data_IF_593816030808
#
_entry.id   IF_593816030808
#
_cell.length_a   1.000
_cell.length_b   1.000
_cell.length_c   1.000
_cell.angle_alpha   90.00
_cell.angle_beta   90.00
_cell.angle_gamma   90.00
#
_symmetry.space_group_name_H-M   'P 1'
#
loop_
_entity.id
_entity.type
_entity.pdbx_description
1 polymer ?
#
# COMPACT_ATOMS: atom_id res chain seq x y z
N UNK A 1 8.75 10.17 12.55
CA UNK A 1 8.38 10.42 10.97
C UNK A 1 7.69 9.28 10.56
N UNK A 2 6.39 9.35 10.31
CA UNK A 2 5.66 8.44 10.18
C UNK A 2 5.86 7.59 8.37
N UNK A 3 5.86 6.42 8.28
CA UNK A 3 6.90 5.73 7.58
C UNK A 3 5.34 5.41 6.45
N UNK A 4 5.10 6.33 5.08
CA UNK A 4 4.57 6.21 4.17
C UNK A 4 4.65 5.36 3.30
N UNK A 5 5.16 4.59 3.37
CA UNK A 5 5.73 3.28 2.19
C UNK A 5 4.65 2.47 1.98
N UNK A 6 4.01 2.10 3.01
CA UNK A 6 2.88 1.09 2.89
C UNK A 6 1.65 1.55 2.81
N UNK A 7 1.27 2.68 2.68
CA UNK A 7 0.39 3.39 2.66
C UNK A 7 0.28 3.22 1.02
N UNK A 8 1.11 4.10 0.22
CA UNK A 8 1.69 4.52 -1.02
C UNK A 8 1.36 3.13 -1.48
N UNK A 9 2.12 1.77 -1.01
CA UNK A 9 2.68 1.08 -1.84
C UNK A 9 1.22 0.04 -2.49
N UNK A 10 0.03 0.28 -0.88
CA UNK A 10 -1.27 -0.51 -0.99
C UNK A 10 -1.86 0.50 -2.06
N UNK A 11 -1.66 1.85 -2.27
CA UNK A 11 -2.80 2.47 -3.30
C UNK A 11 -2.21 2.07 -4.05
N UNK A 12 -0.83 2.29 -4.59
CA UNK A 12 -0.66 1.55 -5.99
C UNK A 12 -1.44 0.36 -6.50
N UNK A 13 -1.17 -0.66 -5.84
CA UNK A 13 -1.38 -1.90 -5.93
C UNK A 13 -2.77 -2.01 -5.95
N UNK A 14 -3.53 -1.58 -5.67
CA UNK A 14 -4.83 -1.04 -5.93
C UNK A 14 -5.50 -0.77 -7.14
N UNK A 15 -4.94 0.60 -7.01
CA UNK A 15 -5.00 0.80 -8.42
C UNK A 15 -5.08 0.26 -9.56
N UNK A 16 -2.98 -0.71 -9.72
CA UNK A 16 -3.52 -1.28 -10.80
C UNK A 16 -4.30 -2.51 -11.01
N UNK A 17 -4.83 -2.85 -9.53
CA UNK A 17 -5.86 -4.21 -10.05
C UNK A 17 -7.07 -3.21 -10.49
N UNK A 18 -7.63 -2.63 -10.18
CA UNK A 18 -8.79 -1.88 -10.36
C UNK A 18 -9.00 -0.84 -11.52
N UNK A 19 -7.69 -0.92 -12.56
CA UNK A 19 -7.29 -0.11 -13.86
C UNK A 19 -7.19 -1.35 -14.79
N UNK A 20 -6.61 -2.69 -14.35
CA UNK A 20 -6.90 -3.94 -15.36
C UNK A 20 -8.07 -4.42 -15.30
N UNK A 21 -9.10 -4.33 -13.77
CA UNK A 21 -10.33 -4.90 -14.48
C UNK A 21 -11.23 -4.01 -15.62
N UNK A 22 -10.61 -2.58 -15.39
CA UNK A 22 -11.50 -1.81 -16.44
C UNK A 22 -10.46 -1.40 -17.71
N UNK A 23 -9.49 -2.88 -18.11
CA UNK A 23 -8.73 -2.21 -19.50
C UNK A 23 -8.07 -0.83 -19.43
N UNK A 24 -7.63 -0.32 -18.34
CA UNK A 24 -6.85 0.47 -18.22
C UNK A 24 -5.31 0.95 -17.79
N UNK A 25 -4.82 1.01 -18.16
CA UNK A 25 -2.81 1.23 -18.05
C UNK A 25 -2.63 1.70 -17.39
N UNK A 26 -1.56 1.32 -16.15
CA UNK A 26 -0.76 1.85 -15.06
C UNK A 26 0.67 2.26 -15.68
N UNK A 27 0.95 3.72 -15.52
CA UNK A 27 2.42 3.90 -15.72
C UNK A 27 2.84 4.14 -14.35
N UNK A 28 3.81 4.66 -14.19
CA UNK A 28 4.40 5.79 -12.97
C UNK A 28 4.04 6.82 -13.21
N UNK A 29 3.85 7.91 -14.00
CA UNK A 29 2.90 9.13 -14.74
C UNK A 29 1.79 9.17 -13.88
N UNK A 30 0.55 7.62 -14.31
CA UNK A 30 -0.74 7.72 -13.99
C UNK A 30 -0.93 7.83 -12.86
N UNK A 31 -0.26 6.65 -12.22
CA UNK A 31 -0.19 6.37 -10.72
C UNK A 31 0.48 7.20 -10.05
N UNK A 32 1.34 8.62 -10.68
CA UNK A 32 2.03 9.30 -9.74
C UNK A 32 0.66 10.78 -9.68
N UNK A 33 -0.12 10.81 -10.48
CA UNK A 33 -1.64 11.73 -10.22
C UNK A 33 -2.11 11.52 -9.43
N UNK A 34 -2.31 10.01 -9.50
CA UNK A 34 -3.65 9.61 -8.20
C UNK A 34 -3.29 9.68 -6.89
N UNK A 35 -1.80 9.53 -6.63
CA UNK A 35 -1.06 9.64 -5.39
C UNK A 35 -0.65 11.11 -5.06
N UNK A 36 -0.91 12.06 -5.68
CA UNK A 36 -0.49 13.19 -5.33
C UNK A 36 1.22 13.25 -5.38
N UNK A 37 1.86 12.71 -5.97
CA UNK A 37 3.24 12.15 -5.82
C UNK A 37 3.85 12.61 -7.43
N UNK A 38 5.51 12.33 -7.52
CA UNK A 38 6.12 12.42 -8.51
C UNK A 38 6.29 11.25 -9.04
N UNK A 39 6.37 10.82 -10.46
CA UNK A 39 6.88 9.82 -11.13
C UNK A 39 8.18 8.91 -10.32
N UNK A 40 9.00 9.34 -9.99
CA UNK A 40 10.36 9.18 -9.37
C UNK A 40 10.23 8.40 -8.07
N UNK A 41 8.96 9.24 -7.28
CA UNK A 41 8.80 8.56 -5.83
C UNK A 41 7.92 7.33 -6.23
N UNK A 42 7.34 7.27 -7.02
CA UNK A 42 6.54 5.57 -7.74
C UNK A 42 7.54 4.90 -8.06
N UNK A 43 7.94 5.07 -9.01
CA UNK A 43 9.26 4.14 -9.39
C UNK A 43 10.54 3.17 -8.16
N UNK A 44 10.25 4.24 -7.44
CA UNK A 44 11.09 3.47 -6.23
C UNK A 44 10.18 2.44 -5.13
N UNK A 45 8.63 2.47 -5.48
CA UNK A 45 7.64 1.84 -4.72
C UNK A 45 7.48 0.63 -5.66
N UNK A 46 7.89 0.40 -6.89
CA UNK A 46 7.03 -0.05 -7.90
C UNK A 46 8.12 -1.35 -7.86
N UNK A 47 9.46 -0.62 -7.34
CA UNK A 47 11.18 -1.64 -7.60
C UNK A 47 10.45 -2.54 -6.74
N UNK A 48 10.87 -2.74 -5.23
CA UNK A 48 10.25 -3.70 -4.10
C UNK A 48 9.55 -4.95 -4.72
N UNK A 49 8.12 -4.27 -5.07
CA UNK A 49 6.79 -4.78 -5.71
C UNK A 49 7.25 -5.57 -6.92
N UNK A 50 7.69 -5.38 -7.95
CA UNK A 50 8.15 -6.01 -9.05
C UNK A 50 8.95 -7.24 -8.14
N UNK A 51 10.10 -6.87 -7.46
CA UNK A 51 11.33 -7.98 -6.91
C UNK A 51 10.67 -9.07 -6.49
N UNK A 52 9.22 -8.86 -5.31
CA UNK A 52 8.30 -9.71 -4.80
C UNK A 52 7.08 -10.37 -5.58
N UNK A 53 7.33 -10.21 -7.32
CA UNK A 53 5.95 -10.56 -7.87
C UNK A 53 4.79 -10.42 -7.25
N UNK A 54 4.67 -9.27 -7.04
CA UNK A 54 3.27 -8.47 -6.65
C UNK A 54 2.85 -7.84 -7.97
N UNK A 55 4.33 -7.13 -8.74
CA UNK A 55 3.46 -6.43 -9.68
C UNK A 55 4.63 -7.15 -11.05
N UNK A 56 4.21 -6.91 -12.22
CA UNK A 56 4.89 -7.03 -12.77
C UNK A 56 5.25 -5.85 -14.29
N UNK A 57 6.26 -5.73 -15.03
CA UNK A 57 6.60 -5.09 -15.65
C UNK A 57 5.62 -5.55 -17.21
N UNK A 58 4.98 -4.39 -18.03
CA UNK A 58 4.55 -4.66 -19.46
C UNK A 58 5.70 -3.98 -20.16
N UNK A 59 6.29 -4.74 -20.96
CA UNK A 59 7.39 -4.16 -22.19
C UNK A 59 6.61 -3.81 -23.34
N UNK A 60 7.24 -2.78 -24.41
CA UNK A 60 6.59 -2.29 -25.58
C UNK A 60 6.21 -0.97 -25.47
N UNK A 61 5.32 -0.25 -26.40
CA UNK A 61 4.63 1.14 -26.80
C UNK A 61 3.61 0.86 -25.62
N UNK A 62 2.85 -0.03 -25.31
CA UNK A 62 1.82 0.25 -24.59
C UNK A 62 2.63 -0.58 -22.75
N UNK A 63 3.73 -0.22 -22.29
CA UNK A 63 4.67 -0.51 -21.82
C UNK A 63 3.54 -0.01 -20.32
N UNK A 64 4.08 -0.38 -18.81
CA UNK A 64 3.65 -0.07 -18.03
C UNK A 64 3.96 -1.43 -16.32
N UNK A 65 2.79 -1.32 -15.64
CA UNK A 65 2.73 -2.15 -14.37
C UNK A 65 1.45 -2.79 -14.79
N UNK A 66 1.38 -4.24 -14.26
CA UNK A 66 -0.01 -4.89 -14.13
C UNK A 66 0.73 -6.06 -12.75
N UNK A 67 -1.00 -6.73 -12.26
CA UNK A 67 -0.34 -7.38 -11.42
C UNK A 67 0.20 -8.84 -11.95
N UNK A 68 1.25 -9.30 -10.96
CA UNK A 68 1.44 -10.62 -11.33
C UNK A 68 1.39 -11.56 -11.35
N UNK A 69 -0.07 -11.82 -10.16
CA UNK A 69 -0.88 -13.03 -10.12
C UNK A 69 -2.61 -12.14 -9.99
N UNK A 70 -3.13 -12.94 -9.79
CA UNK A 70 -4.74 -12.74 -9.59
C UNK A 70 -4.66 -11.79 -8.58
N UNK A 71 -5.77 -11.03 -7.92
CA UNK A 71 -6.10 -9.96 -6.93
C UNK A 71 -6.22 -10.71 -5.68
N UNK A 72 -7.12 -11.80 -6.05
CA UNK A 72 -7.10 -12.93 -4.54
C UNK A 72 -6.64 -13.27 -3.99
N UNK A 73 -5.04 -13.85 -4.87
CA UNK A 73 -3.59 -13.95 -4.73
C UNK A 73 -2.89 -13.56 -3.80
N UNK A 74 -3.01 -11.90 -3.98
CA UNK A 74 -1.91 -11.01 -3.39
C UNK A 74 -2.63 -10.62 -1.73
N UNK A 75 -1.86 -10.97 -0.67
CA UNK A 75 -2.56 -11.05 0.21
C UNK A 75 -1.67 -9.23 0.86
N UNK A 76 -2.10 -8.55 1.63
CA UNK A 76 -1.88 -7.25 2.05
C UNK A 76 -0.40 -7.20 2.91
N UNK A 77 0.10 -8.67 3.38
CA UNK A 77 0.87 -8.92 3.89
C UNK A 77 2.24 -9.14 3.07
N UNK A 78 2.04 -9.63 1.88
CA UNK A 78 3.13 -9.50 1.22
C UNK A 78 3.16 -8.17 0.34
N UNK A 79 2.68 -6.83 0.32
CA UNK A 79 2.87 -5.75 0.25
C UNK A 79 3.88 -5.45 1.23
N UNK A 80 3.19 -5.33 2.08
CA UNK A 80 3.75 -4.92 3.78
C UNK A 80 5.14 -5.47 3.81
N UNK A 81 5.39 -6.63 3.55
CA UNK A 81 6.61 -7.03 3.68
C UNK A 81 7.55 -6.60 2.21
N UNK A 82 7.02 -6.30 1.21
CA UNK A 82 7.87 -5.76 -0.10
C UNK A 82 8.90 -4.31 0.32
N UNK A 83 7.82 -3.91 0.81
CA UNK A 83 8.36 -2.26 0.98
C UNK A 83 8.92 -2.16 2.43
N UNK A 84 8.61 -2.89 3.27
CA UNK A 84 8.90 -2.39 4.79
C UNK A 84 10.01 -3.41 5.36
N UNK A 85 11.16 -2.52 4.79
CA UNK A 85 12.62 -3.36 4.81
C UNK A 85 13.16 -3.30 6.23
N UNK A 86 12.71 -3.25 7.22
CA UNK A 86 12.66 -3.56 8.75
C UNK A 86 11.27 -3.44 9.52
N UNK A 87 11.02 -4.46 9.97
CA UNK A 87 9.81 -4.42 10.89
C UNK A 87 9.69 -3.55 12.35
N UNK A 88 10.59 -2.60 12.19
CA UNK A 88 10.61 -1.39 13.47
C UNK A 88 9.22 -0.83 13.63
N UNK A 89 8.53 -1.45 14.04
CA UNK A 89 7.31 -0.67 14.76
C UNK A 89 7.86 0.21 15.67
N UNK A 90 8.59 0.22 16.45
CA UNK A 90 9.66 0.70 16.97
C UNK A 90 10.86 0.39 17.39
N UNK A 91 12.21 1.26 18.13
CA UNK A 91 13.19 0.50 18.52
C UNK A 91 13.16 0.35 20.26
N UNK A 92 14.04 -0.60 20.66
CA UNK A 92 14.41 -0.29 22.04
C UNK A 92 15.72 0.73 21.96
N UNK A 93 15.70 1.31 23.53
CA UNK A 93 16.30 2.74 23.85
C UNK A 93 18.04 1.64 24.14
N UNK A 94 18.61 2.31 23.13
CA UNK A 94 20.34 1.22 23.48
C UNK A 94 20.94 2.47 24.84
N UNK A 95 21.96 1.64 25.36
CA UNK A 95 22.99 2.11 26.28
C UNK A 95 22.35 2.65 27.42
N UNK A 96 20.96 1.80 28.24
CA UNK A 96 20.27 1.60 29.27
C UNK A 96 21.72 0.92 30.64
N UNK A 97 22.00 1.70 31.73
CA UNK A 97 23.26 1.29 32.53
C UNK A 97 21.79 0.42 33.23
N UNK A 98 22.82 -0.57 33.56
CA UNK A 98 21.92 -1.54 34.12
C UNK A 98 22.17 -1.17 35.71
N UNK A 99 21.33 -1.05 36.15
CA UNK A 99 20.86 -0.13 37.64
C UNK A 99 19.86 -1.33 38.66
N UNK A 100 19.16 -1.94 37.87
CA UNK A 100 17.66 -2.50 38.39
C UNK A 100 17.43 -3.56 37.50
N UNK A 101 16.29 -4.78 38.02
CA UNK A 101 16.19 -5.33 37.26
C UNK A 101 15.30 -4.60 35.81
N UNK A 102 14.47 -3.76 36.21
CA UNK A 102 13.72 -3.35 34.93
C UNK A 102 14.82 -2.51 34.09
N UNK A 103 15.93 -1.80 34.35
CA UNK A 103 16.91 -0.92 33.54
C UNK A 103 17.96 -2.56 32.43
N UNK A 104 18.14 -3.37 33.25
CA UNK A 104 18.33 -4.74 32.91
C UNK A 104 17.91 -5.78 32.16
N UNK A 105 16.92 -5.13 31.87
CA UNK A 105 15.96 -6.27 31.04
C UNK A 105 14.84 -5.77 30.20
N UNK A 106 14.37 -4.27 30.09
CA UNK A 106 13.96 -3.59 29.22
C UNK A 106 13.90 -3.35 28.07
N UNK A 107 15.08 -3.67 27.18
CA UNK A 107 15.62 -3.21 26.25
C UNK A 107 15.14 -5.10 25.47
N UNK A 108 15.12 -6.13 25.85
CA UNK A 108 14.99 -7.60 25.75
C UNK A 108 13.78 -7.72 25.61
N UNK A 109 13.11 -6.97 26.65
CA UNK A 109 11.53 -6.81 26.68
C UNK A 109 10.97 -6.21 25.83
N UNK A 110 11.21 -5.04 25.59
CA UNK A 110 11.03 -4.39 23.95
C UNK A 110 10.46 -4.58 22.80
N UNK A 111 11.67 -5.83 22.56
CA UNK A 111 11.86 -6.08 21.44
C UNK A 111 11.42 -7.14 21.30
N UNK A 112 11.20 -8.38 22.58
CA UNK A 112 10.21 -9.37 22.26
C UNK A 112 8.68 -8.46 22.02
N UNK A 113 8.22 -7.74 22.48
CA UNK A 113 7.02 -7.06 22.70
C UNK A 113 6.64 -6.50 20.81
N UNK A 114 7.81 -5.71 20.52
CA UNK A 114 7.79 -5.55 19.20
C UNK A 114 7.69 -6.74 17.97
N UNK A 115 8.29 -7.81 18.59
CA UNK A 115 8.17 -9.18 17.73
C UNK A 115 6.82 -9.61 17.57
N UNK A 116 6.35 -9.30 18.69
CA UNK A 116 4.64 -10.05 18.90
C UNK A 116 4.17 -9.08 17.90
N UNK A 117 3.95 -7.48 18.36
CA UNK A 117 2.86 -6.67 17.13
C UNK A 117 3.58 -6.78 15.98
N UNK A 118 4.82 -6.99 15.13
CA UNK A 118 4.89 -7.62 13.98
C UNK A 118 4.12 -8.39 13.01
N UNK A 119 4.19 -9.69 14.13
CA UNK A 119 3.74 -10.84 13.89
C UNK A 119 1.90 -10.47 13.89
N UNK A 120 1.35 -10.31 14.87
CA UNK A 120 0.08 -9.50 14.77
C UNK A 120 -0.12 -8.95 13.82
N UNK A 121 0.70 -8.09 13.33
CA UNK A 121 0.07 -6.85 12.30
C UNK A 121 0.10 -8.03 10.74
N UNK A 122 1.17 -8.64 10.66
CA UNK A 122 1.72 -9.51 9.56
C UNK A 122 0.25 -10.53 9.33
N UNK A 123 -0.05 -11.08 10.18
CA UNK A 123 -1.52 -12.17 10.67
C UNK A 123 -2.81 -11.38 10.35
N UNK A 124 -2.87 -10.22 10.88
CA UNK A 124 -4.14 -9.60 10.40
C UNK A 124 -4.40 -8.85 8.47
N UNK A 125 -3.25 -8.56 7.93
CA UNK A 125 -2.32 -8.53 6.65
C UNK A 125 -2.51 -9.53 5.96
N UNK A 126 -2.31 -10.64 6.21
CA UNK A 126 -2.52 -12.29 5.47
C UNK A 126 -4.01 -12.62 5.40
N UNK A 127 -4.73 -11.76 6.59
CA UNK A 127 -6.13 -12.63 6.11
C UNK A 127 -6.66 -11.85 4.89
N UNK A 128 -6.05 -10.42 4.33
CA UNK A 128 -6.88 -9.64 3.46
C UNK A 128 -6.51 -9.87 2.07
N UNK A 129 -7.19 -9.85 0.89
CA UNK A 129 -6.89 -9.60 -0.74
C UNK A 129 -6.57 -8.17 -0.71
N UNK A 130 -5.69 -7.84 -2.31
CA UNK A 130 -6.16 -6.62 -3.13
C UNK A 130 -7.48 -6.93 -3.26
N UNK A 131 -8.36 -8.27 -3.82
CA UNK A 131 -9.58 -8.06 -3.84
C UNK A 131 -10.95 -7.76 -3.18
N UNK A 132 -10.09 -8.17 -1.70
CA UNK A 132 -11.26 -7.73 -0.71
C UNK A 132 -11.13 -6.38 -0.69
N UNK A 133 -9.60 -5.79 -0.57
CA UNK A 133 -9.78 -4.12 -0.70
C UNK A 133 -10.59 -3.21 -1.39
N UNK A 134 -10.75 -3.80 -2.78
CA UNK A 134 -11.23 -3.00 -3.95
C UNK A 134 -12.78 -3.26 -3.37
N UNK A 135 -13.14 -4.41 -3.13
CA UNK A 135 -14.32 -4.69 -2.62
C UNK A 135 -15.02 -3.26 -1.45
N UNK A 136 -14.13 -3.61 -0.48
CA UNK A 136 -14.26 -2.81 0.38
C UNK A 136 -14.51 -1.33 0.09
N UNK A 137 -13.36 -0.69 -0.73
CA UNK A 137 -13.70 0.53 -1.32
C UNK A 137 -14.56 0.78 -1.78
N UNK A 138 -15.14 -0.16 -2.69
CA UNK A 138 -16.48 0.24 -4.25
C UNK A 138 -17.45 0.40 -2.90
N UNK A 139 -17.84 -0.57 -1.63
CA UNK A 139 -18.87 -0.12 -0.23
C UNK A 139 -19.11 1.08 -0.13
N UNK A 140 -17.91 1.83 0.37
CA UNK A 140 -17.47 3.37 0.71
C UNK A 140 -17.65 4.26 -0.13
N UNK A 141 -17.64 3.93 -1.52
CA UNK A 141 -17.70 4.33 -2.67
C UNK A 141 -19.51 5.09 -2.60
N UNK A 142 -19.79 3.71 -2.46
CA UNK A 142 -21.52 3.56 -3.05
C UNK A 142 -22.18 4.19 -1.65
N UNK A 143 -21.71 4.28 -0.15
CA UNK A 143 -21.99 4.69 1.05
C UNK A 143 -21.99 6.23 0.46
N UNK A 144 -21.01 6.62 0.22
CA UNK A 144 -21.05 8.71 -0.01
C UNK A 144 -21.80 8.97 -0.99
N UNK A 145 -21.96 8.17 -1.90
CA UNK A 145 -22.53 8.55 -3.30
C UNK A 145 -23.84 7.85 -3.79
N UNK A 146 -24.90 7.71 -2.07
CA UNK A 146 -26.07 6.87 -2.42
C UNK A 146 -27.37 6.88 -4.31
N UNK A 147 -27.06 7.96 -4.63
CA UNK A 147 -27.80 8.43 -5.81
C UNK A 147 -27.20 8.65 -6.99
N UNK A 148 -26.10 8.58 -7.05
CA UNK A 148 -25.21 8.66 -8.70
C UNK A 148 -25.29 7.24 -9.89
N UNK A 149 -26.42 7.27 -10.26
CA UNK A 149 -25.79 6.13 -11.50
C UNK A 149 -24.30 5.46 -11.25
N UNK A 150 -24.33 4.47 -10.74
CA UNK A 150 -23.18 3.43 -10.50
C UNK A 150 -23.16 2.99 -12.35
N UNK A 151 -23.39 3.00 -13.56
CA UNK A 151 -23.02 3.06 -14.46
C UNK A 151 -21.88 3.69 -15.48
N UNK A 152 -21.61 5.04 -14.47
CA UNK A 152 -20.74 5.96 -15.51
C UNK A 152 -19.63 6.66 -14.13
N UNK A 153 -19.35 5.44 -12.99
CA UNK A 153 -18.17 5.69 -12.55
C UNK A 153 -17.00 4.87 -13.25
N UNK A 154 -16.02 6.06 -13.98
CA UNK A 154 -15.05 5.72 -14.22
C UNK A 154 -13.99 5.58 -13.57
N UNK A 155 -13.29 4.39 -13.09
CA UNK A 155 -11.83 4.79 -12.73
C UNK A 155 -11.01 5.29 -12.63
N UNK A 156 -10.01 6.04 -11.74
CA UNK A 156 -9.01 7.05 -11.97
C UNK A 156 -9.19 7.64 -12.61
N UNK A 157 -9.45 7.87 -14.13
CA UNK A 157 -9.64 8.64 -15.01
C UNK A 157 -10.38 10.02 -14.88
N UNK A 158 -11.43 10.12 -13.61
CA UNK A 158 -12.07 11.43 -13.60
C UNK A 158 -10.53 11.53 -12.05
N UNK A 159 -9.85 11.28 -11.66
CA UNK A 159 -8.84 12.14 -10.88
C UNK A 159 -8.03 12.96 -11.91
N UNK A 160 -8.10 13.21 -13.07
CA UNK A 160 -7.42 14.54 -14.03
C UNK A 160 -7.77 15.92 -13.92
N UNK A 161 -9.43 16.20 -13.32
CA UNK A 161 -9.77 16.82 -13.28
C UNK A 161 -9.37 17.93 -11.99
N UNK A 162 -8.27 18.73 -12.16
CA UNK A 162 -8.12 19.78 -10.93
C UNK A 162 -9.18 19.82 -9.61
N UNK A 163 -8.73 19.58 -8.65
CA UNK A 163 -9.31 19.57 -7.84
C UNK A 163 -9.80 20.89 -7.65
N UNK A 164 -11.25 21.14 -7.73
CA UNK A 164 -11.54 22.90 -7.38
C UNK A 164 -10.80 23.70 -6.02
N UNK A 165 -9.94 24.77 -6.74
CA UNK A 165 -9.43 25.37 -5.56
C UNK A 165 -9.56 26.06 -4.50
N UNK A 166 -10.54 25.94 -3.81
CA UNK A 166 -11.60 26.04 -2.71
C UNK A 166 -12.24 25.06 -2.04
N UNK A 167 -11.24 25.22 -0.82
CA UNK A 167 -11.58 24.51 0.51
C UNK A 167 -11.65 25.50 1.33
N UNK A 168 -12.55 25.45 2.27
CA UNK A 168 -13.08 26.00 3.26
C UNK A 168 -11.77 26.67 4.45
#
# INVERSE_FOLDING_TARGET
MIDTRFSSALQIVIAVAANEESNLRSTSETLAVGLDTNASFVRRILVPLTECNILASAEGYQGGVRLAKASEAIRLSEIYRAVTLENKIWAARKNIPHRCFVSGNIARWSNHLRDKAADAILNMLGEITVHDSISQLRGFEAERFPSSDSANQHPFTQLLHPLPKDGP
#
